data_IF_373036155017
#
_entry.id   IF_373036155017
#
_cell.length_a   1.000
_cell.length_b   1.000
_cell.length_c   1.000
_cell.angle_alpha   90.00
_cell.angle_beta   90.00
_cell.angle_gamma   90.00
#
_symmetry.space_group_name_H-M   'P 1'
#
loop_
_entity.id
_entity.type
_entity.pdbx_description
1 polymer ?
#
# COMPACT_ATOMS: atom_id res chain seq x y z
N UNK A 1 -2.43 -10.40 -28.99
CA UNK A 1 -1.43 -9.19 -28.82
C UNK A 1 -1.67 -8.80 -27.09
N UNK A 2 -2.45 -9.53 -26.68
CA UNK A 2 -3.21 -9.49 -24.99
C UNK A 2 -2.51 -9.96 -24.21
N UNK A 3 -1.38 -11.47 -23.97
CA UNK A 3 -0.76 -12.21 -23.58
C UNK A 3 0.46 -10.81 -23.54
N UNK A 4 1.17 -10.45 -24.44
CA UNK A 4 2.04 -9.74 -24.42
C UNK A 4 1.90 -8.73 -23.60
N UNK A 5 0.61 -7.91 -23.86
CA UNK A 5 0.61 -6.29 -22.80
C UNK A 5 0.93 -6.94 -20.91
N UNK A 6 0.10 -8.00 -20.99
CA UNK A 6 0.27 -8.72 -19.43
C UNK A 6 1.15 -8.96 -19.02
N UNK A 7 2.20 -9.85 -19.60
CA UNK A 7 4.01 -9.95 -19.34
C UNK A 7 4.36 -8.35 -19.21
N UNK A 8 4.26 -7.85 -20.00
CA UNK A 8 5.12 -6.30 -20.00
C UNK A 8 4.54 -5.40 -18.72
N UNK A 9 3.13 -5.41 -18.40
CA UNK A 9 2.37 -5.12 -17.21
C UNK A 9 3.46 -5.73 -15.39
N UNK A 10 3.42 -6.91 -15.96
CA UNK A 10 4.57 -7.79 -14.53
C UNK A 10 5.89 -7.41 -14.58
N UNK A 11 6.46 -7.72 -15.80
CA UNK A 11 7.55 -6.94 -15.84
C UNK A 11 7.82 -5.17 -15.70
N UNK A 12 6.52 -4.40 -15.87
CA UNK A 12 6.75 -2.81 -15.80
C UNK A 12 6.72 -2.80 -14.25
N UNK A 13 6.01 -3.73 -13.29
CA UNK A 13 5.55 -3.41 -11.87
C UNK A 13 6.84 -4.04 -10.88
N UNK A 14 7.57 -5.06 -11.30
CA UNK A 14 8.66 -6.09 -11.04
C UNK A 14 9.92 -4.90 -10.96
N UNK A 15 10.07 -3.92 -12.49
CA UNK A 15 10.55 -2.94 -12.12
C UNK A 15 10.62 -1.61 -11.28
N UNK A 16 9.69 -1.21 -11.40
CA UNK A 16 9.16 -0.08 -10.52
C UNK A 16 9.21 -0.61 -8.87
N UNK A 17 8.82 -1.55 -8.72
CA UNK A 17 8.87 -2.28 -7.16
C UNK A 17 10.36 -2.02 -6.66
N UNK A 18 11.51 -2.42 -7.85
CA UNK A 18 12.70 -2.48 -7.45
C UNK A 18 13.15 -1.02 -7.31
N UNK A 19 12.53 0.25 -8.71
CA UNK A 19 13.40 1.42 -8.47
C UNK A 19 12.55 2.29 -7.16
N UNK A 20 11.66 1.88 -6.83
CA UNK A 20 11.17 2.17 -5.33
C UNK A 20 11.85 1.74 -4.43
N UNK A 21 12.44 0.49 -3.93
CA UNK A 21 13.47 0.49 -3.13
C UNK A 21 14.54 1.37 -3.21
N UNK A 22 15.10 1.07 -4.07
CA UNK A 22 16.39 2.10 -4.62
C UNK A 22 16.10 3.30 -4.58
N UNK A 23 15.33 4.10 -4.99
CA UNK A 23 15.00 5.49 -4.15
C UNK A 23 14.92 5.56 -3.13
N UNK A 24 14.10 4.84 -1.83
CA UNK A 24 13.59 5.01 -0.85
C UNK A 24 15.16 5.26 0.06
N UNK A 25 15.78 3.78 -0.80
CA UNK A 25 17.52 3.97 0.25
C UNK A 25 18.00 4.88 0.23
N UNK A 26 18.21 5.24 -0.94
CA UNK A 26 19.10 7.05 -1.25
C UNK A 26 18.26 7.85 -0.44
N UNK A 27 17.17 8.39 -0.57
CA UNK A 27 16.52 8.88 -0.18
C UNK A 27 17.14 8.97 1.57
N UNK A 28 16.03 7.90 2.02
CA UNK A 28 16.83 7.55 3.78
C UNK A 28 18.42 7.69 4.06
N UNK A 29 18.91 7.20 3.48
CA UNK A 29 20.50 7.53 3.28
C UNK A 29 20.98 8.85 3.50
N UNK A 30 20.69 9.71 2.58
CA UNK A 30 20.71 10.93 2.11
C UNK A 30 20.53 12.00 3.60
N UNK A 31 19.16 11.46 3.72
CA UNK A 31 18.83 12.75 4.88
C UNK A 31 19.80 11.88 6.33
N UNK A 32 19.80 10.77 6.70
CA UNK A 32 20.18 9.87 7.36
C UNK A 32 22.19 10.71 7.99
N UNK A 33 22.62 10.85 6.53
CA UNK A 33 23.77 11.49 6.80
C UNK A 33 23.99 13.02 7.01
N UNK A 34 22.51 13.73 6.17
CA UNK A 34 22.30 15.11 6.54
C UNK A 34 22.22 15.16 8.15
N UNK A 35 21.56 14.83 8.79
CA UNK A 35 21.03 14.51 9.60
C UNK A 35 21.94 14.37 11.12
N UNK A 36 22.95 13.54 10.28
CA UNK A 36 24.55 13.39 11.37
C UNK A 36 25.48 14.04 11.09
N UNK A 37 25.80 14.84 10.09
CA UNK A 37 26.18 15.73 9.85
C UNK A 37 25.88 17.06 10.58
N UNK A 38 24.13 17.48 10.78
CA UNK A 38 24.12 18.20 11.82
C UNK A 38 24.16 18.13 13.70
N UNK A 39 24.38 17.04 13.89
CA UNK A 39 24.78 16.31 15.17
C UNK A 39 26.05 16.26 15.15
N UNK A 40 27.28 16.95 14.30
CA UNK A 40 28.49 16.99 14.34
C UNK A 40 28.99 15.47 14.10
N UNK A 41 28.28 14.40 13.92
CA UNK A 41 29.04 13.23 13.46
C UNK A 41 27.90 12.26 12.13
N UNK A 42 28.52 12.58 11.15
CA UNK A 42 27.73 12.08 9.74
C UNK A 42 27.94 10.92 9.73
N UNK A 43 29.51 10.27 9.95
CA UNK A 43 29.16 8.84 9.87
C UNK A 43 28.11 7.83 11.01
N UNK A 44 28.27 8.45 11.87
CA UNK A 44 26.87 7.77 13.17
C UNK A 44 25.78 7.58 12.46
N UNK A 45 25.30 8.76 11.97
CA UNK A 45 24.18 9.17 11.19
C UNK A 45 24.11 8.07 9.79
N UNK A 46 25.14 7.88 9.03
CA UNK A 46 24.78 7.21 8.07
C UNK A 46 24.89 5.46 8.68
N UNK A 47 25.73 5.09 9.83
CA UNK A 47 25.39 3.93 10.09
C UNK A 47 23.86 3.32 10.97
N UNK A 48 23.54 4.31 11.36
CA UNK A 48 21.56 3.99 11.87
C UNK A 48 21.03 4.38 10.55
N UNK A 49 21.62 4.80 10.10
CA UNK A 49 20.03 5.15 8.63
C UNK A 49 20.65 3.43 7.75
N UNK A 50 21.83 3.51 7.44
CA UNK A 50 21.59 1.83 7.02
C UNK A 50 20.94 0.89 7.81
N UNK A 51 20.98 0.95 9.07
CA UNK A 51 20.50 0.01 9.97
C UNK A 51 18.88 0.34 9.65
N UNK A 52 18.61 1.53 9.91
CA UNK A 52 17.12 1.85 9.62
C UNK A 52 16.76 1.51 8.26
N UNK A 53 17.27 1.45 7.14
CA UNK A 53 16.63 1.22 5.55
C UNK A 53 16.61 -0.47 5.72
N UNK A 54 17.57 -1.10 6.23
CA UNK A 54 17.54 -2.43 6.04
C UNK A 54 16.52 -3.05 6.74
N UNK A 55 16.12 -2.69 8.41
CA UNK A 55 15.17 -2.90 8.89
C UNK A 55 13.94 -2.77 8.18
N UNK A 56 13.64 -1.93 7.84
CA UNK A 56 12.37 -0.95 7.11
C UNK A 56 11.72 -1.66 6.09
N UNK A 57 12.76 -2.28 4.65
CA UNK A 57 13.29 -2.55 3.59
C UNK A 57 12.30 -4.13 4.38
N UNK A 58 13.15 -5.01 5.20
CA UNK A 58 12.40 -6.64 5.33
C UNK A 58 11.37 -6.18 6.20
N UNK A 59 11.01 -5.50 7.37
CA UNK A 59 9.71 -5.20 7.30
C UNK A 59 8.48 -4.81 6.56
N UNK A 60 8.70 -3.99 5.54
CA UNK A 60 8.25 -3.54 4.86
C UNK A 60 7.64 -4.77 3.78
N UNK A 61 8.96 -5.59 3.24
CA UNK A 61 8.53 -7.08 2.21
C UNK A 61 7.93 -8.01 3.28
N UNK A 62 8.51 -8.15 4.08
CA UNK A 62 7.64 -9.79 4.70
C UNK A 62 6.53 -9.47 5.98
N UNK A 63 6.50 -7.94 6.47
CA UNK A 63 5.40 -8.31 7.04
C UNK A 63 4.35 -6.90 6.48
N UNK A 64 4.34 -6.54 5.39
CA UNK A 64 3.98 -5.27 4.92
C UNK A 64 2.19 -5.66 5.08
N UNK A 65 2.07 -6.73 4.19
CA UNK A 65 0.11 -7.34 4.58
C UNK A 65 -0.02 -7.43 5.17
N UNK A 66 0.44 -8.10 6.88
CA UNK A 66 0.21 -8.26 7.84
C UNK A 66 -0.31 -6.90 8.54
N UNK A 67 1.01 -5.63 8.75
CA UNK A 67 0.76 -4.77 9.01
C UNK A 67 -0.60 -4.11 8.56
N UNK A 68 -0.94 -3.79 7.70
CA UNK A 68 -1.84 -3.57 6.49
C UNK A 68 -3.38 -3.60 7.10
N UNK A 69 -3.45 -5.29 7.37
CA UNK A 69 -4.79 -6.15 7.77
C UNK A 69 -4.92 -5.54 9.42
N UNK A 70 -3.54 -5.33 10.08
CA UNK A 70 -3.43 -5.21 11.54
C UNK A 70 -4.42 -3.77 11.43
N UNK A 71 -4.11 -2.91 10.88
CA UNK A 71 -4.18 -1.19 10.97
C UNK A 71 -5.62 -0.94 10.72
N UNK A 72 -6.37 -1.88 9.70
CA UNK A 72 -7.59 -2.17 9.58
C UNK A 72 -8.64 -2.98 10.50
N UNK A 73 -8.10 -3.62 11.35
CA UNK A 73 -8.76 -4.94 12.57
C UNK A 73 -9.12 -6.11 11.64
N UNK A 74 -8.69 -5.79 10.43
CA UNK A 74 -9.00 -7.41 9.45
C UNK A 74 -9.19 -8.85 10.36
N UNK A 75 -10.45 -9.27 9.87
CA UNK A 75 -10.13 -10.96 10.39
C UNK A 75 -10.60 -11.96 9.29
N UNK A 76 -9.89 -12.81 9.40
CA UNK A 76 -9.55 -14.20 8.78
C UNK A 76 -10.85 -14.75 8.82
N UNK A 77 -11.44 -14.72 7.30
CA UNK A 77 -12.76 -15.67 7.27
C UNK A 77 -12.37 -16.88 6.67
N UNK A 78 -13.00 -17.81 7.42
CA UNK A 78 -13.05 -18.89 7.03
C UNK A 78 -14.16 -20.06 5.99
N UNK A 79 -14.23 -21.14 5.55
CA UNK A 79 -16.00 -21.21 4.45
C UNK A 79 -17.17 -21.19 5.85
N UNK A 80 -16.72 -21.80 7.17
CA UNK A 80 -17.92 -21.76 8.22
C UNK A 80 -18.15 -20.15 8.57
N UNK A 81 -17.75 -19.38 8.42
CA UNK A 81 -18.08 -17.58 8.23
C UNK A 81 -18.71 -17.32 7.46
N UNK A 82 -18.05 -17.60 5.72
CA UNK A 82 -18.90 -17.04 4.84
C UNK A 82 -18.65 -18.05 3.79
N UNK A 83 -19.17 -18.94 3.60
CA UNK A 83 -18.63 -20.26 2.84
C UNK A 83 -18.73 -19.97 1.26
N UNK A 84 -19.79 -18.57 1.01
CA UNK A 84 -20.02 -17.87 -0.31
C UNK A 84 -18.89 -17.49 -0.90
N UNK A 85 -18.33 -16.02 -0.10
CA UNK A 85 -17.07 -15.12 -0.51
C UNK A 85 -16.37 -16.40 -0.57
N UNK A 86 -15.61 -17.57 0.06
CA UNK A 86 -14.86 -18.03 0.33
C UNK A 86 -14.61 -19.23 -0.95
N UNK A 87 -15.73 -19.46 -1.38
CA UNK A 87 -15.86 -20.57 -2.73
C UNK A 87 -15.74 -19.28 -3.99
N UNK A 88 -16.26 -18.50 -4.04
CA UNK A 88 -16.27 -17.63 -5.16
C UNK A 88 -14.10 -17.70 -5.57
N UNK A 89 -14.32 -16.65 -3.96
CA UNK A 89 -12.28 -16.52 -4.50
C UNK A 89 -11.65 -17.86 -4.67
N UNK A 90 -12.00 -19.15 -4.05
CA UNK A 90 -11.51 -20.38 -4.67
C UNK A 90 -11.45 -20.09 -5.89
N UNK A 91 -12.55 -20.15 -6.23
CA UNK A 91 -13.32 -21.12 -7.96
C UNK A 91 -12.13 -19.15 -9.10
N UNK A 92 -12.29 -18.13 -8.65
CA UNK A 92 -11.59 -17.34 -9.58
C UNK A 92 -10.06 -17.62 -9.12
N UNK A 93 -8.96 -18.14 -7.84
CA UNK A 93 -7.78 -18.59 -8.08
C UNK A 93 -8.05 -19.74 -9.21
N UNK A 94 -8.73 -21.12 -8.97
CA UNK A 94 -8.56 -21.54 -10.20
C UNK A 94 -8.49 -20.98 -11.57
N UNK A 95 -9.26 -20.07 -11.95
CA UNK A 95 -9.46 -19.70 -13.04
C UNK A 95 -8.09 -18.66 -13.31
N UNK A 96 -7.28 -17.87 -12.45
CA UNK A 96 -6.37 -16.84 -12.45
C UNK A 96 -5.43 -18.06 -12.42
N UNK A 97 -4.97 -18.96 -12.29
CA UNK A 97 -3.72 -20.23 -12.24
C UNK A 97 -3.19 -19.40 -11.28
N UNK A 98 -3.39 -18.86 -10.23
CA UNK A 98 -2.66 -18.68 -8.62
C UNK A 98 -3.44 -19.51 -7.45
N UNK A 99 -2.30 -19.63 -6.30
CA UNK A 99 -2.79 -20.14 -5.22
C UNK A 99 -4.20 -18.81 -4.65
N UNK A 100 -4.88 -19.90 -3.57
CA UNK A 100 -5.88 -18.86 -3.05
C UNK A 100 -5.75 -17.97 -1.98
N UNK A 101 -5.65 -16.82 -2.36
CA UNK A 101 -5.34 -16.12 -1.04
C UNK A 101 -6.10 -15.91 -0.17
N UNK A 102 -5.34 -15.44 1.48
CA UNK A 102 -6.00 -15.23 2.56
C UNK A 102 -7.25 -14.93 2.34
N UNK A 103 -8.36 -14.94 2.85
CA UNK A 103 -9.61 -13.70 2.89
C UNK A 103 -9.86 -13.49 3.90
N UNK A 104 -9.90 -11.95 4.29
CA UNK A 104 -10.22 -11.21 5.26
C UNK A 104 -11.58 -10.27 5.03
N UNK A 105 -12.45 -10.39 6.75
CA UNK A 105 -13.32 -9.27 6.49
C UNK A 105 -13.12 -8.02 7.29
N UNK A 106 -13.60 -6.97 7.09
CA UNK A 106 -13.56 -5.58 7.89
C UNK A 106 -14.80 -5.17 8.69
N UNK A 107 -15.13 -4.96 9.69
CA UNK A 107 -16.59 -4.22 10.03
C UNK A 107 -16.72 -2.60 10.19
N UNK A 108 -16.69 -2.87 8.57
CA UNK A 108 -16.99 -1.25 7.97
C UNK A 108 -17.91 -1.27 7.16
N UNK A 109 -18.90 -0.29 7.56
CA UNK A 109 -20.35 -0.49 6.48
C UNK A 109 -20.15 0.76 5.11
N UNK A 110 -19.15 1.34 4.79
CA UNK A 110 -18.27 1.60 3.46
C UNK A 110 -17.88 0.78 2.76
N UNK A 111 -18.35 0.73 2.04
CA UNK A 111 -18.35 -0.39 0.69
C UNK A 111 -16.64 -0.31 0.00
N UNK A 112 -16.10 -1.59 0.39
CA UNK A 112 -14.42 -1.47 -0.15
C UNK A 112 -14.11 -2.88 -0.12
N UNK A 113 -13.50 -3.15 -1.36
CA UNK A 113 -12.06 -4.34 -1.30
C UNK A 113 -10.90 -3.95 -1.74
N UNK A 114 -10.17 -4.42 -1.63
CA UNK A 114 -8.98 -4.56 -1.79
C UNK A 114 -7.81 -5.82 -1.34
N UNK A 115 -6.76 -5.99 -2.50
CA UNK A 115 -5.60 -6.94 -2.46
C UNK A 115 -4.38 -6.74 -1.78
N UNK A 116 -3.83 -7.39 -1.11
CA UNK A 116 -2.37 -6.94 -0.64
C UNK A 116 -1.27 -8.06 -1.03
N UNK A 117 -0.64 -8.14 -0.25
CA UNK A 117 0.78 -9.01 -0.45
C UNK A 117 2.23 -8.66 -1.19
N UNK A 118 2.81 -9.76 -1.08
CA UNK A 118 4.59 -9.46 -1.74
C UNK A 118 4.27 -10.20 -3.03
N UNK A 119 3.67 -11.27 -3.58
CA UNK A 119 3.21 -11.94 -4.24
C UNK A 119 2.01 -13.00 -4.16
N UNK A 120 1.65 -14.17 -5.39
CA UNK A 120 0.03 -14.29 -5.23
C UNK A 120 0.33 -15.24 -4.20
N UNK A 121 1.49 -16.12 -3.60
CA UNK A 121 1.80 -17.44 -2.84
C UNK A 121 1.49 -17.10 -1.19
N UNK A 122 1.83 -14.99 -1.23
CA UNK A 122 1.38 -14.54 -0.12
C UNK A 122 0.59 -13.55 -0.03
N UNK A 123 -0.54 -13.48 -0.71
CA UNK A 123 -1.53 -12.57 -1.11
C UNK A 123 -2.65 -12.76 -0.36
N UNK A 124 -3.60 -11.66 0.06
CA UNK A 124 -4.95 -11.69 0.75
C UNK A 124 -5.69 -10.95 -0.03
N UNK A 125 -6.53 -10.87 0.10
CA UNK A 125 -8.19 -10.33 -0.30
C UNK A 125 -8.91 -10.24 1.06
N UNK A 126 -8.99 -8.93 1.11
CA UNK A 126 -10.02 -8.01 1.83
C UNK A 126 -11.33 -7.39 1.64
N UNK A 127 -12.64 -7.63 2.29
CA UNK A 127 -13.67 -6.82 1.83
C UNK A 127 -14.51 -6.56 3.13
N UNK A 128 -14.88 -5.25 3.03
CA UNK A 128 -15.87 -4.51 4.03
C UNK A 128 -17.23 -5.30 4.16
N UNK A 129 -17.75 -5.38 5.65
CA UNK A 129 -19.08 -5.74 5.43
C UNK A 129 -20.07 -4.88 4.67
N UNK A 130 -19.80 -3.53 4.66
CA UNK A 130 -20.41 -2.83 4.03
C UNK A 130 -20.54 -3.08 2.23
N UNK A 131 -19.85 -3.25 1.76
CA UNK A 131 -19.80 -4.06 -0.21
C UNK A 131 -20.13 -5.62 0.23
N UNK A 132 -19.88 -6.43 1.24
CA UNK A 132 -20.46 -7.69 0.96
C UNK A 132 -21.72 -7.98 1.36
N UNK A 133 -22.30 -7.15 1.86
CA UNK A 133 -23.66 -6.70 2.03
C UNK A 133 -24.73 -5.76 0.85
N UNK A 134 -23.97 -4.77 0.34
CA UNK A 134 -25.22 -4.65 -0.72
C UNK A 134 -24.48 -5.06 -2.48
N UNK A 135 -23.77 -5.94 -2.25
CA UNK A 135 -23.37 -6.77 -3.23
C UNK A 135 -24.49 -8.38 -3.90
N UNK A 136 -24.43 -8.15 -4.78
CA UNK A 136 -25.05 -9.43 -5.44
C UNK A 136 -23.91 -10.20 -5.85
N UNK A 137 -24.20 -11.55 -5.90
CA UNK A 137 -23.61 -12.71 -6.83
C UNK A 137 -22.83 -12.27 -8.02
N UNK A 138 -23.21 -11.80 -8.93
CA UNK A 138 -22.21 -11.72 -9.86
C UNK A 138 -21.67 -9.75 -9.74
N UNK A 139 -21.91 -8.91 -9.30
CA UNK A 139 -21.09 -8.32 -8.67
C UNK A 139 -19.93 -8.13 -7.81
N UNK A 140 -20.35 -8.99 -6.58
CA UNK A 140 -19.28 -9.29 -5.55
C UNK A 140 -18.01 -10.65 -6.54
N UNK A 141 -18.22 -11.69 -7.52
CA UNK A 141 -17.58 -11.83 -8.28
C UNK A 141 -16.78 -11.01 -9.06
N UNK A 142 -17.70 -10.24 -9.86
CA UNK A 142 -16.89 -9.29 -10.71
C UNK A 142 -15.76 -8.11 -9.95
N UNK A 143 -16.33 -7.39 -8.27
CA UNK A 143 -15.09 -6.98 -7.71
C UNK A 143 -14.07 -8.16 -7.30
N UNK A 144 -13.96 -9.21 -6.84
CA UNK A 144 -13.05 -10.25 -6.69
C UNK A 144 -12.30 -10.59 -7.03
N UNK A 145 -12.79 -10.78 -8.88
CA UNK A 145 -11.80 -10.77 -9.87
C UNK A 145 -11.30 -9.74 -10.36
N UNK A 146 -11.53 -8.58 -10.17
CA UNK A 146 -10.64 -7.35 -10.46
C UNK A 146 -9.52 -7.21 -9.38
N UNK A 147 -9.92 -7.51 -8.05
CA UNK A 147 -8.52 -7.84 -6.50
C UNK A 147 -7.91 -8.71 -7.47
N UNK A 148 -8.16 -10.37 -7.64
CA UNK A 148 -7.63 -11.29 -8.44
C UNK A 148 -7.02 -10.70 -9.21
N UNK A 149 -7.10 -9.65 -10.24
CA UNK A 149 -5.83 -9.57 -11.17
C UNK A 149 -5.12 -8.99 -10.51
N UNK A 150 -5.04 -7.86 -9.92
CA UNK A 150 -4.07 -7.07 -8.78
C UNK A 150 -2.66 -8.15 -8.49
N UNK A 151 -3.56 -9.11 -7.96
CA UNK A 151 -2.65 -10.40 -7.19
C UNK A 151 -1.72 -10.94 -8.14
N UNK A 152 -2.14 -11.41 -9.34
CA UNK A 152 -2.12 -11.96 -10.65
C UNK A 152 -0.63 -10.70 -11.66
N UNK A 153 -1.30 -10.03 -11.38
CA UNK A 153 -0.13 -8.72 -12.64
C UNK A 153 1.06 -8.14 -11.33
N UNK A 154 1.03 -8.87 -10.25
CA UNK A 154 1.55 -8.20 -8.78
C UNK A 154 1.94 -6.91 -8.88
N UNK A 155 0.41 -6.26 -9.22
CA UNK A 155 -0.16 -4.55 -8.66
C UNK A 155 0.06 -4.43 -7.24
N UNK A 156 -0.86 -5.64 -6.47
CA UNK A 156 -0.29 -5.92 -5.14
C UNK A 156 1.09 -5.74 -4.47
N UNK A 157 2.30 -5.90 -4.85
CA UNK A 157 3.41 -5.54 -4.44
C UNK A 157 3.70 -4.42 -4.68
N UNK A 158 3.70 -3.60 -5.54
CA UNK A 158 4.16 -2.66 -5.63
C UNK A 158 3.11 -1.08 -4.98
N UNK A 159 1.97 -1.32 -4.56
CA UNK A 159 1.03 -0.91 -3.66
C UNK A 159 1.37 -0.97 -2.64
N UNK A 160 1.22 -1.98 -2.06
CA UNK A 160 2.21 -2.23 -0.56
C UNK A 160 3.30 -1.34 -0.35
N UNK A 161 4.46 -1.71 -0.98
CA UNK A 161 5.62 -1.12 -1.04
C UNK A 161 5.12 0.29 -0.87
N UNK A 162 4.71 0.52 -1.98
CA UNK A 162 4.35 2.37 -2.30
C UNK A 162 3.54 2.73 -0.62
N UNK A 163 2.56 1.82 0.10
CA UNK A 163 2.13 2.57 0.77
C UNK A 163 2.69 2.30 2.26
N UNK A 164 3.54 1.51 2.71
CA UNK A 164 4.21 1.39 3.51
C UNK A 164 5.26 2.46 3.52
N UNK A 165 6.08 2.74 2.35
CA UNK A 165 7.24 3.68 2.85
C UNK A 165 6.67 5.09 2.47
N UNK A 166 5.49 5.51 2.43
CA UNK A 166 5.10 6.62 2.51
C UNK A 166 4.72 6.74 3.85
N UNK A 167 3.68 5.80 4.05
CA UNK A 167 3.67 5.28 5.56
C UNK A 167 5.33 5.66 6.84
N UNK A 168 6.25 5.16 6.27
CA UNK A 168 7.54 5.26 6.85
C UNK A 168 7.81 6.92 7.04
N UNK A 169 8.17 7.55 5.76
CA UNK A 169 8.11 9.07 5.63
C UNK A 169 7.43 9.95 6.68
N UNK A 170 5.95 9.12 6.55
CA UNK A 170 5.22 10.26 7.37
C UNK A 170 5.62 10.20 8.69
N UNK A 171 5.57 8.79 9.59
CA UNK A 171 5.94 8.71 10.66
C UNK A 171 7.86 9.23 11.12
N UNK A 172 8.45 9.52 10.31
CA UNK A 172 9.55 9.66 10.14
C UNK A 172 10.06 11.45 10.67
N UNK A 173 8.97 12.14 9.70
CA UNK A 173 8.44 13.41 9.78
C UNK A 173 7.67 13.59 11.03
N UNK A 174 6.89 12.86 11.83
CA UNK A 174 5.87 13.14 12.96
C UNK A 174 6.92 13.08 13.61
N UNK A 175 7.68 12.48 14.01
CA UNK A 175 8.88 12.13 14.73
C UNK A 175 10.22 13.23 14.98
N UNK A 176 10.41 13.69 13.88
CA UNK A 176 11.39 14.69 13.47
C UNK A 176 10.87 16.01 14.30
N UNK A 177 9.43 16.42 14.27
CA UNK A 177 8.28 17.34 14.46
C UNK A 177 8.66 17.33 16.36
N UNK A 178 7.60 16.46 16.58
CA UNK A 178 7.33 16.09 17.80
C UNK A 178 9.30 16.31 18.92
N UNK A 179 10.01 15.44 18.59
CA UNK A 179 11.25 15.36 19.54
C UNK A 179 11.81 16.85 19.32
N UNK A 180 11.39 17.59 17.68
CA UNK A 180 11.29 19.79 18.04
C UNK A 180 10.60 19.83 19.19
N UNK A 181 9.65 19.76 19.17
CA UNK A 181 8.42 20.06 19.91
C UNK A 181 8.78 20.16 21.71
N UNK A 182 9.17 18.83 21.74
CA UNK A 182 9.59 18.12 23.14
C UNK A 182 10.84 18.65 23.81
N UNK A 183 11.61 18.42 22.60
CA UNK A 183 13.41 18.99 23.23
C UNK A 183 13.62 20.51 22.81
N UNK A 184 13.16 21.35 22.08
CA UNK A 184 13.06 22.75 22.24
C UNK A 184 12.68 23.30 23.55
N UNK A 185 11.78 22.89 24.54
CA UNK A 185 10.90 23.41 25.77
C UNK A 185 12.34 23.77 27.14
N UNK A 186 13.11 22.76 26.51
CA UNK A 186 14.14 22.16 27.82
C UNK A 186 15.47 23.00 27.92
N UNK A 187 15.99 23.79 26.69
CA UNK A 187 16.55 24.34 27.02
C UNK A 187 16.89 25.78 26.25
N UNK A 188 16.43 26.75 27.52
CA UNK A 188 16.06 28.17 27.57
C UNK A 188 17.60 28.91 27.48
N UNK A 189 19.07 28.24 27.31
CA UNK A 189 19.79 28.47 27.37
C UNK A 189 21.00 28.38 25.71
N UNK A 190 20.17 28.33 24.75
CA UNK A 190 20.95 28.28 23.37
C UNK A 190 20.21 29.54 22.74
N UNK A 191 20.87 31.15 22.82
CA UNK A 191 20.46 31.79 21.95
C UNK A 191 21.22 31.28 20.46
N UNK A 192 20.35 31.09 19.87
CA UNK A 192 20.73 31.04 17.70
C UNK A 192 20.73 29.55 17.52
N UNK A 193 19.56 28.73 18.18
CA UNK A 193 20.42 27.71 17.17
C UNK A 193 18.88 26.97 16.91
N UNK A 194 17.89 27.48 18.34
CA UNK A 194 16.50 27.13 17.46
C UNK A 194 15.68 27.35 16.24
N UNK A 195 16.35 28.45 16.32
CA UNK A 195 15.57 29.18 13.99
C UNK A 195 16.13 28.21 13.28
N UNK A 196 17.44 28.33 13.85
CA UNK A 196 18.01 27.33 12.75
C UNK A 196 17.79 25.82 12.30
N UNK A 197 17.52 25.10 13.58
CA UNK A 197 16.36 23.38 13.40
C UNK A 197 15.46 23.97 13.32
N UNK A 198 14.27 25.32 13.86
CA UNK A 198 13.19 25.62 12.98
C UNK A 198 13.19 25.09 11.24
N UNK A 199 14.61 25.74 10.64
CA UNK A 199 14.55 26.11 9.39
C UNK A 199 14.88 24.70 9.02
N UNK A 200 15.82 24.05 9.14
CA UNK A 200 16.07 22.35 8.73
C UNK A 200 14.57 21.63 8.66
N UNK A 201 13.98 21.45 9.79
CA UNK A 201 12.60 20.72 9.94
C UNK A 201 12.55 20.91 8.80
N UNK A 202 11.63 22.37 8.81
CA UNK A 202 10.55 23.00 7.40
C UNK A 202 11.28 22.56 6.48
N UNK A 203 13.11 22.85 5.92
CA UNK A 203 13.18 21.72 4.68
C UNK A 203 13.34 20.40 4.53
N UNK A 204 13.31 20.07 5.39
CA UNK A 204 12.91 18.46 5.72
C UNK A 204 12.04 18.02 5.14
N UNK A 205 10.70 18.61 6.01
CA UNK A 205 9.40 18.34 5.24
C UNK A 205 9.06 18.82 3.88
N UNK A 206 9.33 19.92 3.61
CA UNK A 206 9.12 20.15 2.79
C UNK A 206 10.22 19.31 1.03
N UNK A 207 10.66 18.94 1.45
CA UNK A 207 11.10 18.16 0.91
C UNK A 207 10.36 16.55 0.59
N UNK A 208 10.39 16.32 2.26
CA UNK A 208 9.54 15.26 2.47
C UNK A 208 8.37 15.03 1.62
N UNK A 209 7.64 15.94 1.80
CA UNK A 209 5.95 16.14 1.66
C UNK A 209 5.56 15.68 -0.12
N UNK A 210 6.42 16.46 -0.89
CA UNK A 210 6.29 15.97 -2.16
C UNK A 210 6.66 14.64 -3.23
N UNK A 211 7.41 14.23 -2.42
CA UNK A 211 7.99 12.52 -2.18
C UNK A 211 6.60 11.93 -1.99
N UNK A 212 5.84 12.50 -1.07
CA UNK A 212 4.78 10.89 -0.41
C UNK A 212 3.71 11.50 -1.68
N UNK A 213 3.56 12.75 -2.04
CA UNK A 213 2.35 12.92 -2.94
C UNK A 213 2.87 11.79 -4.08
N UNK A 214 4.05 12.28 -4.43
CA UNK A 214 4.70 11.42 -5.77
C UNK A 214 4.47 9.82 -5.81
N UNK A 215 4.57 9.29 -4.82
CA UNK A 215 4.41 8.48 -4.39
C UNK A 215 2.89 7.55 -4.41
N UNK A 216 1.85 8.01 -3.67
CA UNK A 216 0.48 8.36 -3.72
C UNK A 216 0.10 8.60 -5.12
N UNK A 217 0.48 9.01 -5.62
CA UNK A 217 -0.01 9.40 -7.52
C UNK A 217 0.40 7.86 -8.19
N UNK A 218 1.44 7.38 -7.82
CA UNK A 218 1.89 6.32 -9.05
C UNK A 218 1.39 5.10 -8.17
N UNK A 219 0.60 5.24 -7.34
CA UNK A 219 0.06 3.28 -6.50
C UNK A 219 -1.18 3.93 -7.55
N UNK A 220 -1.80 4.77 -7.27
CA UNK A 220 -2.95 5.42 -8.10
C UNK A 220 -3.14 5.03 -9.50
N UNK A 221 -2.55 4.36 -10.48
CA UNK A 221 -2.32 4.15 -11.85
C UNK A 221 -3.30 3.65 -12.86
N UNK A 222 -3.85 4.73 -13.60
CA UNK A 222 -5.32 4.32 -14.43
C UNK A 222 -4.96 2.74 -15.01
N UNK A 223 -3.68 3.15 -16.00
CA UNK A 223 -3.38 1.89 -16.62
C UNK A 223 -3.70 0.18 -15.69
N UNK A 224 -3.12 0.25 -14.74
CA UNK A 224 -2.79 -0.26 -13.63
C UNK A 224 -4.86 -0.96 -13.30
N UNK A 225 -5.56 -0.02 -13.35
CA UNK A 225 -7.23 -0.09 -12.92
C UNK A 225 -7.77 -0.87 -14.42
N UNK A 226 -7.06 -0.08 -15.68
CA UNK A 226 -7.96 -0.46 -16.57
C UNK A 226 -7.03 -2.12 -17.25
N UNK A 227 -5.96 -1.92 -17.09
CA UNK A 227 -5.68 -4.06 -16.84
C UNK A 227 -6.65 -5.18 -16.10
N UNK A 228 -6.51 -4.16 -14.65
CA UNK A 228 -7.38 -4.54 -13.70
C UNK A 228 -9.01 -5.08 -13.70
N UNK A 229 -9.86 -4.11 -14.61
CA UNK A 229 -10.96 -4.24 -14.87
C UNK A 229 -11.02 -5.36 -16.30
N UNK A 230 -10.07 -5.15 -17.00
CA UNK A 230 -10.22 -6.26 -18.21
C UNK A 230 -9.73 -7.50 -17.86
N UNK A 231 -8.71 -7.88 -16.93
CA UNK A 231 -8.51 -9.26 -16.66
C UNK A 231 -9.66 -10.06 -16.00
N UNK A 232 -10.26 -9.11 -14.86
CA UNK A 232 -11.41 -9.00 -13.95
C UNK A 232 -12.56 -9.73 -15.13
N UNK A 233 -12.93 -9.15 -15.76
CA UNK A 233 -14.10 -9.41 -17.10
C UNK A 233 -13.83 -10.11 -17.82
N UNK A 234 -12.42 -10.92 -18.32
CA UNK A 234 -11.79 -11.93 -18.70
C UNK A 234 -12.31 -13.10 -18.22
N UNK A 235 -11.67 -13.12 -16.42
CA UNK A 235 -12.16 -14.04 -15.64
C UNK A 235 -13.53 -14.21 -15.42
N UNK A 236 -14.54 -13.70 -15.09
CA UNK A 236 -15.95 -13.87 -15.02
C UNK A 236 -16.44 -14.29 -16.11
N UNK A 237 -16.00 -13.89 -17.00
CA UNK A 237 -16.68 -13.81 -18.69
C UNK A 237 -18.23 -13.03 -18.52
N UNK A 238 -18.43 -12.19 -17.18
CA UNK A 238 -19.53 -11.16 -17.33
C UNK A 238 -18.70 -9.93 -16.82
N UNK A 239 -18.61 -8.85 -17.72
CA UNK A 239 -18.13 -7.48 -17.89
C UNK A 239 -19.29 -6.53 -16.91
N UNK A 240 -20.42 -7.15 -17.24
CA UNK A 240 -21.76 -6.07 -16.41
C UNK A 240 -21.46 -6.42 -15.24
N UNK A 241 -20.99 -7.58 -14.88
CA UNK A 241 -21.36 -7.68 -12.50
C UNK A 241 -20.43 -6.25 -12.31
N UNK A 242 -18.90 -6.36 -12.71
CA UNK A 242 -18.00 -5.49 -12.06
C UNK A 242 -18.90 -3.74 -12.57
N UNK A 243 -19.20 -3.51 -13.59
CA UNK A 243 -19.89 -2.20 -13.82
C UNK A 243 -21.21 -1.98 -13.13
N UNK A 244 -21.67 -2.67 -13.07
CA UNK A 244 -23.15 -2.43 -11.72
C UNK A 244 -22.46 -2.98 -10.48
N UNK A 245 -21.88 -3.49 -10.15
CA UNK A 245 -20.96 -3.21 -8.19
C UNK A 245 -19.96 -1.66 -8.66
N UNK A 246 -19.59 -1.30 -9.56
CA UNK A 246 -18.98 0.00 -9.37
C UNK A 246 -19.56 1.09 -9.23
N UNK A 247 -21.09 1.16 -9.95
CA UNK A 247 -21.87 1.89 -9.77
C UNK A 247 -22.55 2.21 -8.11
N UNK A 248 -22.72 0.77 -7.80
CA UNK A 248 -23.29 0.46 -6.38
C UNK A 248 -22.73 1.18 -5.77
N UNK A 249 -21.41 0.97 -5.85
CA UNK A 249 -20.12 1.62 -4.87
C UNK A 249 -20.17 3.03 -5.04
N UNK A 250 -20.36 3.37 -6.02
CA UNK A 250 -20.13 5.03 -6.23
C UNK A 250 -21.41 5.58 -5.57
N UNK A 251 -22.60 5.02 -5.73
CA UNK A 251 -24.02 5.74 -5.68
C UNK A 251 -24.04 5.63 -3.92
N UNK A 252 -23.07 4.72 -3.01
CA UNK A 252 -23.24 4.42 -1.53
C UNK A 252 -22.13 5.37 -1.34
N UNK A 253 -21.57 5.57 -1.63
CA UNK A 253 -20.17 7.10 -1.20
C UNK A 253 -20.94 8.14 -1.39
N UNK A 254 -21.83 8.37 -2.33
CA UNK A 254 -22.42 9.63 -2.33
C UNK A 254 -23.92 9.89 -1.67
N UNK A 255 -23.94 8.66 -0.68
CA UNK A 255 -25.31 8.98 0.79
C UNK A 255 -24.37 9.12 1.82
N UNK A 256 -23.35 9.30 2.25
CA UNK A 256 -22.61 9.29 3.20
C UNK A 256 -21.67 10.99 2.95
#
# INVERSE_FOLDING_TARGET
>A
LKMAKLYDAISHNKRNSVILIIAFIIIALGLSYFLGYLFENAFVGLIIGILFVIIMTLIGYYSGDSLILSMHHAKEVSKKDDAYLVNTIEGLSIAAGIPTPKIYIIKEDSPNAFATGRDPKHASITVTTGLRNIMDRQELEGVLAHEMSHIKNLDIRYMMLVTILAGVIVLVSDFILRSFLWGGARSHDRKGGAGVILILIGITLAILTPIVAQLIKFAASRQREYLADASGAMLTRNPQGLADALKKIRDAKDKV
#
